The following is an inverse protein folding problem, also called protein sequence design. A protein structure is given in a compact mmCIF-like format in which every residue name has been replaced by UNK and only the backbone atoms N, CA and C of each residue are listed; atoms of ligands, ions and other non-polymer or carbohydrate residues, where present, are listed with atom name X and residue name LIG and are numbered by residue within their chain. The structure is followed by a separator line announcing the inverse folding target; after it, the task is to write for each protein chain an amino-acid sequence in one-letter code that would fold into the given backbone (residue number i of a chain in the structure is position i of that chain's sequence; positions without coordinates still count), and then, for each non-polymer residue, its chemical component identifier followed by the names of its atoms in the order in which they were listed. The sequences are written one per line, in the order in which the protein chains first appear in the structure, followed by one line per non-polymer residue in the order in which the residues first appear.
data_IF_007675041152
#
_entry.id   IF_007675041152
#
_cell.length_a   1.000
_cell.length_b   1.000
_cell.length_c   1.000
_cell.angle_alpha   90.00
_cell.angle_beta   90.00
_cell.angle_gamma   90.00
#
_symmetry.space_group_name_H-M   'P 1'
#
loop_
_entity.id
_entity.type
_entity.pdbx_description
1 polymer ?
#
# COMPACT_ATOMS: atom_id res chain seq x y z
N UNK A 1 -5.20 23.24 -26.85
CA UNK A 1 -3.88 23.58 -25.82
C UNK A 1 -3.21 22.82 -24.88
N UNK A 2 -1.65 23.32 -24.98
CA UNK A 2 -0.64 22.51 -24.24
C UNK A 2 -0.87 22.75 -23.26
N UNK A 3 -1.52 22.27 -22.73
CA UNK A 3 -1.49 22.59 -20.83
C UNK A 3 0.11 21.85 -20.47
N UNK A 4 1.02 23.03 -20.40
CA UNK A 4 2.32 23.08 -19.84
C UNK A 4 2.65 22.67 -18.69
N UNK A 5 2.51 20.95 -18.62
CA UNK A 5 2.82 20.18 -17.56
C UNK A 5 4.27 20.98 -16.62
N UNK A 6 3.66 21.14 -15.43
CA UNK A 6 4.68 21.69 -14.08
C UNK A 6 5.77 20.58 -14.23
N UNK A 7 6.61 20.94 -14.72
CA UNK A 7 8.00 20.14 -14.39
C UNK A 7 8.86 20.86 -12.90
N UNK A 8 9.18 19.95 -12.07
CA UNK A 8 10.17 20.31 -11.49
C UNK A 8 11.70 20.44 -11.83
N UNK A 9 12.30 21.04 -11.08
CA UNK A 9 13.72 21.50 -11.86
C UNK A 9 14.81 20.30 -12.09
N UNK A 10 14.47 19.57 -11.28
CA UNK A 10 15.20 17.63 -11.23
C UNK A 10 14.57 17.11 -12.25
N UNK A 11 13.03 16.66 -12.79
CA UNK A 11 12.62 16.21 -13.77
C UNK A 11 13.36 16.90 -15.14
N UNK A 12 12.96 18.30 -14.74
CA UNK A 12 13.40 18.53 -16.55
C UNK A 12 15.16 18.43 -16.69
N UNK A 13 15.82 18.30 -15.79
CA UNK A 13 17.39 18.72 -15.84
C UNK A 13 17.74 17.09 -16.28
N UNK A 14 16.59 15.78 -15.53
CA UNK A 14 16.76 14.02 -15.57
C UNK A 14 16.32 14.27 -17.30
N UNK A 15 15.53 14.56 -17.57
CA UNK A 15 15.53 14.15 -19.23
C UNK A 15 16.34 14.72 -19.95
N UNK A 16 16.85 15.99 -19.71
CA UNK A 16 17.39 16.70 -21.03
C UNK A 16 18.73 16.00 -20.80
N UNK A 17 19.23 15.37 -20.06
CA UNK A 17 20.46 14.84 -19.10
C UNK A 17 20.54 13.95 -20.03
N UNK A 18 19.74 13.08 -20.86
CA UNK A 18 19.88 11.60 -21.13
C UNK A 18 20.88 11.56 -21.99
N UNK A 19 22.02 10.75 -21.82
CA UNK A 19 23.11 10.15 -21.93
C UNK A 19 24.74 10.67 -22.07
N UNK A 20 24.61 12.05 -21.33
CA UNK A 20 26.05 12.67 -20.81
C UNK A 20 26.19 12.44 -19.07
N UNK A 21 26.71 11.42 -18.90
CA UNK A 21 27.41 10.96 -17.74
C UNK A 21 28.55 11.86 -17.38
N UNK A 22 28.48 12.20 -15.93
CA UNK A 22 29.98 13.35 -15.85
C UNK A 22 28.84 13.81 -14.69
N UNK A 23 28.57 15.53 -15.13
CA UNK A 23 27.99 16.66 -14.21
C UNK A 23 27.18 16.31 -13.49
N UNK A 24 25.80 15.55 -14.18
CA UNK A 24 24.67 15.41 -13.85
C UNK A 24 24.82 14.20 -13.03
N UNK A 25 25.34 13.20 -13.14
CA UNK A 25 24.88 12.07 -12.26
C UNK A 25 24.38 11.95 -10.83
N UNK A 26 25.14 13.06 -10.26
CA UNK A 26 24.34 13.11 -8.94
C UNK A 26 23.41 13.71 -8.70
N UNK A 27 22.56 14.93 -9.67
CA UNK A 27 21.34 15.10 -9.59
C UNK A 27 20.21 13.95 -10.33
N UNK A 28 20.83 13.22 -11.28
CA UNK A 28 20.51 11.72 -11.28
C UNK A 28 19.91 10.55 -10.73
N UNK A 29 20.93 10.57 -9.68
CA UNK A 29 21.20 9.61 -8.39
C UNK A 29 19.73 10.16 -7.34
N UNK A 30 19.77 11.27 -7.56
CA UNK A 30 18.63 12.49 -6.39
C UNK A 30 17.16 12.27 -7.39
N UNK A 31 17.35 11.95 -8.30
CA UNK A 31 15.85 12.06 -9.09
C UNK A 31 15.57 11.26 -9.12
N UNK A 32 16.55 9.78 -9.39
CA UNK A 32 16.12 8.14 -9.33
C UNK A 32 15.61 8.04 -8.11
N UNK A 33 16.35 8.38 -6.91
CA UNK A 33 16.14 8.18 -5.22
C UNK A 33 14.02 8.54 -4.95
N UNK A 34 13.73 10.02 -5.29
CA UNK A 34 12.46 10.09 -5.04
C UNK A 34 11.78 9.20 -6.23
N UNK A 35 11.84 9.29 -7.17
CA UNK A 35 11.11 8.06 -7.67
C UNK A 35 11.25 6.58 -7.53
N UNK A 36 11.94 6.03 -6.56
CA UNK A 36 11.75 4.86 -5.91
C UNK A 36 11.60 5.04 -4.35
N UNK A 37 10.81 6.26 -4.23
CA UNK A 37 10.02 6.34 -3.13
C UNK A 37 8.59 5.89 -3.41
N UNK A 38 8.56 4.32 -2.40
CA UNK A 38 6.88 3.61 -2.02
C UNK A 38 5.98 4.77 -1.37
N UNK A 39 4.97 5.51 -1.76
CA UNK A 39 3.73 5.83 -0.81
C UNK A 39 2.71 5.17 -1.24
N UNK A 40 2.17 5.03 0.10
CA UNK A 40 0.44 4.21 0.47
C UNK A 40 -0.32 4.70 0.80
N UNK A 41 -1.04 4.93 0.32
CA UNK A 41 -2.32 5.61 1.25
C UNK A 41 -3.20 4.31 1.26
N UNK A 42 -4.51 4.98 2.36
CA UNK A 42 -5.59 3.85 2.62
C UNK A 42 -5.82 3.03 1.49
N UNK A 43 -6.14 3.98 0.51
CA UNK A 43 -6.90 3.34 -0.81
C UNK A 43 -5.90 3.21 -2.17
N UNK A 44 -4.82 3.08 -1.89
CA UNK A 44 -3.82 2.76 -3.21
C UNK A 44 -3.56 1.19 -3.42
N UNK A 45 -3.86 0.88 -3.76
CA UNK A 45 -3.38 -0.62 -4.65
C UNK A 45 -1.83 -0.67 -4.60
N UNK A 46 -1.03 -1.07 -4.57
CA UNK A 46 0.32 -1.21 -4.77
C UNK A 46 0.45 -2.33 -6.05
N UNK A 47 1.34 -1.61 -6.70
CA UNK A 47 1.81 -2.14 -8.42
C UNK A 47 2.55 -3.37 -8.74
N UNK A 48 3.00 -3.60 -7.60
CA UNK A 48 3.39 -5.35 -7.26
C UNK A 48 2.80 -6.02 -7.74
N UNK A 49 1.36 -6.23 -7.55
CA UNK A 49 0.34 -7.04 -8.12
C UNK A 49 -0.02 -7.61 -9.55
N UNK A 50 0.51 -7.02 -10.37
CA UNK A 50 0.56 -7.42 -11.71
C UNK A 50 1.85 -8.47 -11.98
N UNK A 51 2.73 -8.84 -10.95
CA UNK A 51 3.41 -9.93 -11.17
C UNK A 51 2.83 -10.66 -10.27
N UNK A 52 2.40 -10.79 -9.38
CA UNK A 52 1.27 -11.85 -8.82
C UNK A 52 0.03 -12.60 -9.32
N UNK A 53 -0.36 -11.95 -10.46
CA UNK A 53 -1.29 -12.68 -11.09
C UNK A 53 -0.50 -13.31 -12.03
N UNK A 54 0.76 -13.49 -12.33
CA UNK A 54 1.29 -13.47 -14.26
C UNK A 54 2.31 -14.62 -13.76
N UNK A 55 3.24 -14.54 -12.85
CA UNK A 55 4.15 -15.26 -12.41
C UNK A 55 4.07 -15.77 -11.11
N UNK A 56 4.45 -17.30 -11.42
CA UNK A 56 4.23 -18.58 -10.78
C UNK A 56 5.36 -18.72 -8.67
N UNK A 57 6.02 -18.08 -9.47
CA UNK A 57 6.81 -18.25 -8.12
C UNK A 57 6.18 -16.79 -7.39
N UNK A 58 5.44 -15.63 -7.51
CA UNK A 58 5.06 -14.37 -7.13
C UNK A 58 3.81 -15.67 -6.35
N UNK A 59 3.02 -15.84 -6.89
CA UNK A 59 1.85 -16.73 -6.08
C UNK A 59 2.28 -17.32 -5.44
N UNK A 60 3.29 -18.39 -5.20
CA UNK A 60 3.67 -19.19 -4.41
C UNK A 60 4.04 -18.25 -3.25
N UNK A 61 4.41 -17.12 -3.34
CA UNK A 61 5.04 -16.43 -2.18
C UNK A 61 3.88 -15.43 -1.83
N UNK A 62 3.09 -15.02 -2.33
CA UNK A 62 1.73 -14.28 -1.72
C UNK A 62 1.26 -15.57 -0.67
N UNK A 63 0.98 -16.81 -1.72
CA UNK A 63 0.07 -17.91 -1.04
C UNK A 63 1.05 -18.27 0.54
N UNK A 64 2.35 -18.20 0.63
CA UNK A 64 2.75 -18.27 1.85
C UNK A 64 2.37 -17.12 2.86
N UNK A 65 2.98 -16.18 2.17
CA UNK A 65 2.61 -14.83 3.18
C UNK A 65 0.94 -14.44 3.48
N UNK A 66 0.27 -15.20 2.66
CA UNK A 66 -1.57 -15.42 2.94
C UNK A 66 -1.44 -16.31 4.67
N UNK A 67 -1.17 -17.20 4.35
CA UNK A 67 -0.74 -18.46 5.41
C UNK A 67 -0.13 -17.89 6.44
N UNK A 68 0.87 -17.10 6.71
CA UNK A 68 1.76 -16.85 7.85
C UNK A 68 1.32 -15.78 8.29
N UNK A 69 0.10 -14.82 7.43
CA UNK A 69 -0.99 -14.22 8.25
C UNK A 69 -2.01 -14.30 9.10
N UNK A 70 -2.39 -15.65 8.50
CA UNK A 70 -3.40 -16.28 9.07
C UNK A 70 -5.07 -15.89 8.64
N UNK A 71 -4.73 -15.64 7.14
CA UNK A 71 -6.08 -14.65 6.83
C UNK A 71 -7.06 -16.24 6.40
N UNK A 72 -6.61 -17.50 6.63
CA UNK A 72 -7.57 -18.98 5.87
C UNK A 72 -7.39 -19.02 3.94
N UNK A 73 -6.30 -18.25 3.65
CA UNK A 73 -5.69 -18.70 2.14
C UNK A 73 -4.49 -19.51 2.18
N UNK A 74 -5.03 -20.80 1.79
CA UNK A 74 -3.95 -21.84 1.25
C UNK A 74 -3.44 -21.59 0.27
N UNK A 75 -4.23 -20.87 -0.93
CA UNK A 75 -3.00 -20.57 -2.35
C UNK A 75 -4.04 -19.35 -2.82
N UNK A 76 -3.14 -18.55 -3.28
CA UNK A 76 -3.73 -17.83 -4.19
C UNK A 76 -3.09 -18.20 -5.92
N UNK A 77 -4.16 -18.64 -6.72
CA UNK A 77 -4.26 -19.23 -7.67
C UNK A 77 -4.30 -17.93 -9.29
N UNK A 78 -4.00 -18.50 -10.33
CA UNK A 78 -4.52 -17.33 -11.51
C UNK A 78 -5.49 -18.57 -12.50
N UNK A 79 -6.39 -17.81 -13.15
CA UNK A 79 -7.13 -18.27 -13.81
C UNK A 79 -7.22 -17.60 -15.01
N UNK A 80 -7.27 -18.63 -16.11
CA UNK A 80 -7.13 -17.26 -18.07
C UNK A 80 -8.23 -17.93 -18.43
N UNK A 81 -8.79 -16.83 -18.98
CA UNK A 81 -9.54 -17.02 -20.25
C UNK A 81 -9.88 -16.24 -21.50
N UNK A 82 -10.71 -15.83 -22.44
CA UNK A 82 -10.86 -14.81 -23.18
C UNK A 82 -11.53 -13.67 -22.65
N UNK A 83 -11.06 -12.36 -22.96
CA UNK A 83 -12.03 -11.02 -22.29
C UNK A 83 -13.35 -11.31 -23.01
N UNK A 84 -14.39 -11.31 -21.72
CA UNK A 84 -15.34 -10.88 -21.73
C UNK A 84 -16.04 -9.44 -21.33
N UNK A 85 -15.69 -8.81 -22.33
CA UNK A 85 -16.02 -6.92 -22.22
C UNK A 85 -17.52 -7.03 -21.44
N UNK A 86 -18.84 -8.11 -22.04
CA UNK A 86 -19.69 -7.10 -21.33
C UNK A 86 -19.98 -7.36 -20.02
N UNK A 87 -19.25 -8.90 -19.71
CA UNK A 87 -19.06 -9.16 -17.73
C UNK A 87 -18.58 -8.73 -16.91
N UNK A 88 -17.64 -7.74 -18.03
CA UNK A 88 -16.09 -7.07 -17.13
C UNK A 88 -16.91 -5.71 -17.05
N UNK A 89 -17.33 -5.10 -17.66
CA UNK A 89 -17.95 -3.57 -17.97
C UNK A 89 -19.59 -3.80 -17.07
N UNK A 90 -20.05 -4.60 -16.49
CA UNK A 90 -21.20 -4.72 -16.51
C UNK A 90 -21.53 -3.62 -15.17
N UNK A 91 -22.91 -2.78 -15.38
CA UNK A 91 -23.43 -1.72 -14.42
C UNK A 91 -22.55 -0.84 -14.87
N UNK A 92 -21.46 -0.70 -15.73
CA UNK A 92 -21.06 0.86 -16.83
C UNK A 92 -21.98 0.83 -17.70
N UNK A 93 -21.94 2.56 -18.08
CA UNK A 93 -22.96 3.30 -18.81
C UNK A 93 -22.16 2.80 -19.83
N UNK A 94 -22.86 1.84 -21.36
CA UNK A 94 -22.78 1.80 -22.67
C UNK A 94 -21.65 2.74 -23.58
N UNK A 95 -21.59 3.97 -23.30
CA UNK A 95 -20.70 5.30 -23.71
C UNK A 95 -19.50 4.88 -23.15
N UNK A 96 -19.70 4.50 -21.74
CA UNK A 96 -17.93 4.43 -20.84
C UNK A 96 -17.60 3.10 -21.04
N UNK A 97 -18.33 2.29 -21.32
CA UNK A 97 -17.55 1.00 -21.46
C UNK A 97 -16.74 0.72 -23.09
N UNK A 98 -17.44 1.19 -24.14
CA UNK A 98 -16.88 1.76 -25.42
C UNK A 98 -16.01 2.14 -25.34
N UNK A 99 -15.64 3.45 -24.68
CA UNK A 99 -14.52 4.33 -24.55
C UNK A 99 -13.12 3.20 -23.64
N UNK A 100 -13.62 2.43 -22.80
CA UNK A 100 -12.72 1.82 -21.87
C UNK A 100 -11.99 0.74 -22.87
N UNK A 101 -13.32 -0.07 -23.57
CA UNK A 101 -12.49 -0.93 -24.87
C UNK A 101 -11.98 -0.44 -25.30
N UNK A 102 -11.75 0.29 -26.13
CA UNK A 102 -11.15 0.87 -26.76
C UNK A 102 -9.53 1.29 -26.32
N UNK A 103 -9.56 1.90 -25.75
CA UNK A 103 -8.59 2.63 -24.50
C UNK A 103 -7.91 1.54 -23.65
N UNK A 104 -8.45 0.36 -23.86
CA UNK A 104 -7.50 -0.72 -23.35
C UNK A 104 -6.81 -1.85 -24.42
N UNK A 105 -7.53 -1.77 -25.05
CA UNK A 105 -7.43 -2.24 -26.98
C UNK A 105 -5.93 -1.87 -27.13
N UNK A 106 -5.95 -0.51 -27.19
CA UNK A 106 -5.07 0.75 -27.73
C UNK A 106 -3.58 0.41 -27.14
N UNK A 107 -4.16 0.46 -25.39
CA UNK A 107 -2.99 0.76 -24.46
C UNK A 107 -2.09 -1.06 -24.05
N UNK A 108 -2.49 -1.97 -24.31
CA UNK A 108 -2.30 -2.96 -24.31
C UNK A 108 -1.45 -3.17 -25.45
N UNK A 109 0.08 -3.25 -25.04
CA UNK A 109 1.27 -3.34 -25.98
C UNK A 109 1.48 -5.49 -25.90
N UNK A 110 3.18 -4.98 -25.40
CA UNK A 110 3.65 -6.69 -25.55
C UNK A 110 3.59 -6.71 -23.65
N UNK A 111 3.18 -5.92 -23.11
CA UNK A 111 3.45 -5.53 -21.90
C UNK A 111 1.98 -6.11 -20.99
N UNK A 112 1.78 -6.87 -19.73
CA UNK A 112 0.20 -6.88 -19.55
C UNK A 112 0.00 -5.50 -18.65
N UNK A 113 -1.34 -5.47 -18.63
CA UNK A 113 -2.16 -4.31 -18.06
C UNK A 113 -2.79 -4.53 -17.05
N UNK A 114 -2.85 -3.98 -15.76
CA UNK A 114 -3.83 -4.39 -14.82
C UNK A 114 -4.76 -3.12 -14.79
N UNK A 115 -6.02 -4.17 -14.43
CA UNK A 115 -7.40 -3.49 -14.43
C UNK A 115 -8.18 -3.78 -13.25
N UNK A 116 -8.40 -2.75 -12.95
CA UNK A 116 -9.21 -3.18 -11.73
C UNK A 116 -11.04 -2.98 -11.90
N UNK A 117 -11.75 -3.95 -11.92
CA UNK A 117 -13.00 -3.49 -12.76
C UNK A 117 -13.96 -4.08 -11.29
N UNK A 118 -15.58 -3.62 -10.82
CA UNK A 118 -16.21 -3.70 -10.05
C UNK A 118 -15.55 -4.72 -8.48
N UNK A 119 -14.73 -4.01 -8.34
CA UNK A 119 -13.89 -4.89 -7.40
C UNK A 119 -13.13 -5.89 -7.15
N UNK A 120 -12.82 -6.47 -8.70
CA UNK A 120 -12.10 -7.34 -9.49
C UNK A 120 -10.67 -7.20 -9.85
N UNK A 121 -9.64 -7.83 -9.66
CA UNK A 121 -8.41 -7.24 -10.35
C UNK A 121 -8.49 -8.57 -11.64
N UNK A 122 -8.02 -7.58 -12.42
CA UNK A 122 -7.40 -8.70 -13.93
C UNK A 122 -5.73 -8.07 -14.48
N UNK A 123 -5.48 -9.06 -14.80
CA UNK A 123 -4.59 -8.95 -15.85
C UNK A 123 -5.28 -9.32 -17.46
N UNK A 124 -4.63 -7.75 -18.69
CA UNK A 124 -4.93 -8.34 -19.16
C UNK A 124 -3.71 -7.77 -20.61
N UNK A 125 -3.74 -9.16 -21.64
CA UNK A 125 -2.90 -8.88 -22.44
C UNK A 125 -3.02 -9.64 -23.97
N UNK A 126 -2.37 -9.39 -24.61
CA UNK A 126 -2.62 -10.08 -26.17
C UNK A 126 -2.07 -11.01 -26.13
N UNK A 127 -2.90 -12.12 -26.89
CA UNK A 127 -2.28 -13.51 -27.15
C UNK A 127 -1.15 -12.75 -28.85
N UNK A 128 -0.51 -14.21 -29.37
CA UNK A 128 0.52 -14.24 -30.31
C UNK A 128 -1.27 -14.24 -31.08
N UNK A 129 -2.26 -14.38 -31.41
CA UNK A 129 -3.44 -14.00 -32.41
C UNK A 129 -3.99 -12.63 -32.18
N UNK A 130 -3.59 -11.69 -31.33
CA UNK A 130 -3.91 -10.07 -31.10
C UNK A 130 -5.34 -10.50 -30.15
N UNK A 131 -5.79 -11.35 -29.57
CA UNK A 131 -7.09 -11.37 -28.85
C UNK A 131 -6.42 -11.14 -27.67
N UNK A 132 -7.43 -10.54 -26.82
CA UNK A 132 -7.00 -9.99 -25.43
C UNK A 132 -7.42 -11.12 -24.24
N UNK A 133 -6.39 -11.46 -23.54
CA UNK A 133 -6.98 -12.49 -22.76
C UNK A 133 -6.30 -12.02 -21.56
N UNK A 134 -7.48 -12.22 -20.44
CA UNK A 134 -7.86 -12.17 -18.91
C UNK A 134 -7.46 -13.09 -18.35
N UNK A 135 -6.26 -12.33 -17.39
CA UNK A 135 -5.81 -13.56 -16.44
C UNK A 135 -6.29 -13.19 -14.72
N UNK A 136 -7.61 -13.55 -14.01
CA UNK A 136 -8.28 -13.26 -12.69
C UNK A 136 -7.12 -14.09 -11.69
N UNK A 137 -6.88 -13.18 -10.49
CA UNK A 137 -6.42 -13.71 -9.13
C UNK A 137 -7.76 -14.39 -8.59
N UNK A 138 -7.19 -15.65 -8.01
CA UNK A 138 -8.49 -16.57 -7.58
C UNK A 138 -7.69 -16.97 -6.32
N UNK A 139 -8.17 -16.82 -4.95
CA UNK A 139 -8.08 -17.31 -3.78
C UNK A 139 -9.07 -18.89 -3.21
N UNK A 140 -8.21 -19.70 -3.23
CA UNK A 140 -8.29 -20.84 -2.58
C UNK A 140 -8.27 -21.06 -0.62
N UNK A 141 -9.75 -21.48 -0.25
CA UNK A 141 -9.41 -21.56 1.52
C UNK A 141 -9.58 -22.85 1.73
N UNK A 142 -9.07 -23.90 0.92
CA UNK A 142 -8.57 -25.20 1.44
C UNK A 142 -9.94 -26.10 1.65
N UNK A 143 -11.32 -25.55 1.44
CA UNK A 143 -12.49 -26.10 1.51
C UNK A 143 -12.70 -26.75 0.08
N UNK A 144 -12.00 -27.35 -0.57
CA UNK A 144 -12.21 -28.21 -1.47
C UNK A 144 -12.15 -27.73 -3.25
N UNK A 145 -13.03 -27.38 -4.15
CA UNK A 145 -12.83 -26.82 -5.44
C UNK A 145 -13.21 -25.70 -5.41
N UNK A 146 -13.67 -25.10 -4.38
CA UNK A 146 -14.25 -23.62 -4.69
C UNK A 146 -12.93 -22.75 -4.27
N UNK A 147 -12.98 -21.31 -5.69
CA UNK A 147 -12.44 -20.83 -5.28
C UNK A 147 -13.29 -19.43 -5.52
N UNK A 148 -12.45 -18.22 -4.74
CA UNK A 148 -13.18 -17.03 -4.29
C UNK A 148 -12.52 -15.94 -5.29
N UNK A 149 -13.40 -15.05 -5.67
CA UNK A 149 -12.89 -13.80 -6.41
C UNK A 149 -12.00 -13.07 -5.36
N UNK A 150 -10.82 -12.11 -5.59
CA UNK A 150 -10.63 -10.78 -4.60
C UNK A 150 -11.59 -9.94 -4.02
N UNK A 151 -13.02 -9.90 -4.87
CA UNK A 151 -13.94 -9.24 -4.84
C UNK A 151 -14.89 -9.66 -3.27
N UNK A 152 -14.77 -10.87 -2.77
CA UNK A 152 -15.07 -11.88 -2.05
C UNK A 152 -14.06 -11.92 -0.68
N UNK A 153 -12.91 -11.39 -0.56
CA UNK A 153 -12.35 -11.07 0.42
C UNK A 153 -12.68 -10.46 0.81
N UNK A 154 -12.54 -10.26 2.71
CA UNK A 154 -12.41 -9.23 4.14
C UNK A 154 -11.78 -7.41 3.57
N UNK A 155 -12.00 -6.89 4.18
CA UNK A 155 -11.34 -5.60 3.40
C UNK A 155 -9.68 -5.74 4.24
N UNK A 156 -9.84 -6.41 5.09
CA UNK A 156 -8.57 -6.77 5.74
C UNK A 156 -7.23 -7.32 4.92
N UNK A 157 -8.13 -8.78 4.36
CA UNK A 157 -7.57 -9.31 3.47
C UNK A 157 -7.12 -9.16 2.11
N UNK A 158 -7.68 -7.72 1.39
CA UNK A 158 -7.52 -7.13 0.70
C UNK A 158 -6.32 -5.93 0.74
N UNK A 159 -6.34 -5.60 2.54
CA UNK A 159 -5.33 -4.67 2.28
C UNK A 159 -3.85 -5.27 2.93
N UNK A 160 -3.66 -7.16 2.95
CA UNK A 160 -2.65 -7.57 3.22
C UNK A 160 -2.14 -7.73 1.36
N UNK A 161 -2.97 -8.08 0.61
CA UNK A 161 -2.98 -7.57 -0.96
C UNK A 161 -1.90 -6.78 -1.25
N UNK A 162 -2.31 -5.71 -0.58
CA UNK A 162 -1.59 -4.25 -1.19
C UNK A 162 -0.14 -4.16 -0.38
N UNK A 163 0.10 -4.90 1.15
CA UNK A 163 1.08 -4.72 1.90
C UNK A 163 2.33 -6.02 1.25
N UNK A 164 1.59 -7.11 1.53
CA UNK A 164 2.51 -8.26 1.15
C UNK A 164 4.01 -7.82 -0.20
N UNK A 165 3.52 -7.06 -0.97
CA UNK A 165 4.18 -6.96 -2.39
C UNK A 165 5.59 -6.33 -1.75
N UNK A 166 5.47 -5.74 -0.64
CA UNK A 166 7.03 -4.77 -0.35
C UNK A 166 7.74 -5.76 0.30
N UNK A 167 7.58 -7.16 0.51
CA UNK A 167 8.22 -8.26 0.82
C UNK A 167 9.03 -8.61 -0.28
N UNK A 168 8.14 -8.78 -1.03
CA UNK A 168 8.72 -10.05 -2.25
C UNK A 168 9.63 -8.95 -3.26
N UNK A 169 9.69 -7.43 -3.36
CA UNK A 169 10.01 -6.18 -4.29
C UNK A 169 11.37 -6.15 -3.33
N UNK A 170 11.85 -6.94 -2.85
CA UNK A 170 13.31 -6.76 -1.65
C UNK A 170 14.46 -6.61 -2.13
N UNK A 171 14.85 -5.03 -2.52
CA UNK A 171 16.21 -4.91 -3.26
C UNK A 171 16.86 -3.64 -2.44
N UNK A 172 16.71 -3.60 -1.54
CA UNK A 172 17.35 -2.46 0.07
C UNK A 172 17.17 -1.14 -0.40
N UNK A 173 17.63 -0.73 0.44
CA UNK A 173 17.85 0.77 0.27
C UNK A 173 16.58 1.55 -0.05
N UNK A 174 15.34 1.39 0.30
CA UNK A 174 13.87 1.71 0.20
C UNK A 174 13.50 2.73 1.11
N UNK A 175 12.94 3.71 0.60
CA UNK A 175 12.07 4.85 1.75
C UNK A 175 10.54 4.48 1.39
N UNK A 176 9.92 3.48 2.24
CA UNK A 176 8.09 3.41 2.05
C UNK A 176 7.26 4.35 3.16
N UNK A 177 6.37 4.82 2.71
CA UNK A 177 5.93 5.29 3.33
C UNK A 177 4.34 5.02 3.09
N UNK A 178 3.85 4.32 4.54
CA UNK A 178 2.40 3.95 4.72
C UNK A 178 1.53 5.05 5.32
N UNK A 179 0.34 5.14 4.40
CA UNK A 179 -0.68 6.01 5.71
C UNK A 179 -1.58 5.19 5.94
N UNK A 180 -1.97 5.14 7.34
CA UNK A 180 -2.77 4.24 8.26
C UNK A 180 -2.42 2.80 7.79
N UNK A 181 -1.70 2.32 8.33
CA UNK A 181 -1.07 0.71 8.19
C UNK A 181 -2.15 0.28 9.14
N UNK A 182 -2.56 0.48 10.25
CA UNK A 182 -3.73 -0.33 10.79
C UNK A 182 -4.80 -0.76 10.27
N UNK A 183 -5.32 0.61 8.85
CA UNK A 183 -6.54 0.40 8.42
C UNK A 183 -7.12 -0.76 7.72
N UNK A 184 -8.20 -1.63 8.39
CA UNK A 184 -9.18 -2.65 7.78
C UNK A 184 -8.36 -3.66 8.59
N UNK A 185 -7.29 -3.53 9.59
CA UNK A 185 -6.31 -4.72 10.04
C UNK A 185 -6.60 -4.84 11.25
N UNK A 186 -6.47 -6.32 12.02
CA UNK A 186 -6.46 -6.14 13.28
C UNK A 186 -5.21 -6.06 13.44
N UNK A 187 -4.78 -5.35 14.88
CA UNK A 187 -3.67 -4.99 15.73
C UNK A 187 -2.76 -5.89 15.72
N UNK A 188 -2.63 -7.49 15.54
CA UNK A 188 -2.03 -8.70 15.85
C UNK A 188 -1.71 -8.56 14.64
N UNK A 189 -1.67 -8.23 13.56
CA UNK A 189 -1.54 -8.45 12.07
C UNK A 189 -0.82 -7.54 11.55
N UNK A 190 -1.52 -5.77 11.89
CA UNK A 190 -0.12 -4.86 11.98
C UNK A 190 1.26 -5.11 12.79
N UNK A 191 1.05 -5.36 14.07
CA UNK A 191 2.11 -5.71 14.75
C UNK A 191 3.43 -6.89 13.50
N UNK A 192 2.63 -8.14 13.76
CA UNK A 192 3.37 -8.92 12.56
C UNK A 192 4.29 -8.74 11.35
N UNK A 193 3.42 -7.29 11.24
CA UNK A 193 4.03 -6.90 9.21
C UNK A 193 4.86 -6.01 9.59
N UNK A 194 5.33 -5.36 11.00
CA UNK A 194 5.77 -4.53 11.20
C UNK A 194 7.18 -5.34 11.91
N UNK A 195 7.28 -6.18 12.83
CA UNK A 195 8.08 -7.29 12.92
C UNK A 195 8.35 -8.27 11.72
N UNK A 196 8.02 -8.80 11.09
CA UNK A 196 8.46 -9.17 9.61
C UNK A 196 9.38 -7.95 8.95
N UNK A 197 9.11 -6.40 8.56
CA UNK A 197 9.58 -5.90 8.08
C UNK A 197 11.06 -5.85 9.08
N UNK A 198 10.79 -5.45 10.00
CA UNK A 198 12.12 -5.04 10.65
C UNK A 198 13.26 -6.59 10.85
N UNK A 199 12.26 -7.83 10.63
CA UNK A 199 13.47 -8.77 10.64
C UNK A 199 13.81 -8.85 9.11
N UNK A 200 12.98 -8.81 7.95
CA UNK A 200 13.73 -8.72 6.77
C UNK A 200 15.05 -7.98 5.95
N UNK A 201 14.53 -6.63 7.03
CA UNK A 201 14.88 -5.33 6.52
C UNK A 201 16.57 -4.87 7.04
N UNK A 202 16.81 -5.97 8.57
CA UNK A 202 17.78 -5.83 9.44
C UNK A 202 19.47 -5.37 8.74
N UNK A 203 19.32 -5.88 7.66
CA UNK A 203 20.70 -5.83 6.51
C UNK A 203 20.77 -4.95 5.59
N UNK A 204 19.71 -4.20 5.74
CA UNK A 204 19.59 -3.42 4.16
C UNK A 204 19.28 -1.96 5.15
N UNK A 205 19.52 -0.58 4.15
CA UNK A 205 18.93 0.67 4.37
C UNK A 205 17.34 0.88 3.96
N UNK A 206 16.81 -0.41 4.30
CA UNK A 206 15.09 0.39 4.04
C UNK A 206 14.72 1.35 5.45
N UNK A 207 13.75 2.08 4.99
CA UNK A 207 12.97 2.98 6.07
C UNK A 207 11.49 2.46 5.65
N UNK A 208 11.09 2.37 7.12
CA UNK A 208 9.36 2.33 6.63
C UNK A 208 8.71 3.48 7.75
N UNK A 209 8.20 4.52 6.94
CA UNK A 209 7.74 5.79 7.50
C UNK A 209 5.79 5.20 7.23
N UNK A 210 5.23 5.21 9.02
CA UNK A 210 3.72 4.88 8.75
C UNK A 210 3.25 5.65 9.82
N UNK A 211 2.10 6.08 9.39
CA UNK A 211 1.08 6.91 10.93
C UNK A 211 -0.42 5.61 10.81
N UNK A 212 -0.20 5.40 11.96
CA UNK A 212 -1.39 5.06 12.95
C UNK A 212 -2.37 5.96 13.86
N UNK A 213 -3.37 5.09 14.26
CA UNK A 213 -4.47 5.65 15.11
C UNK A 213 -3.90 4.45 16.47
N UNK A 214 -3.82 3.34 15.70
CA UNK A 214 -3.77 1.97 17.23
C UNK A 214 -2.84 2.05 18.24
N UNK A 215 -3.01 2.20 19.14
CA UNK A 215 -2.45 3.27 20.38
C UNK A 215 -1.54 1.71 20.90
N UNK A 216 -2.02 0.65 20.77
CA UNK A 216 -1.66 -1.09 20.76
C UNK A 216 -0.19 -1.14 20.09
N UNK A 217 0.07 -0.20 18.82
CA UNK A 217 1.48 -0.31 18.62
C UNK A 217 2.21 0.66 19.26
N UNK A 218 2.20 1.24 20.45
CA UNK A 218 3.22 1.86 21.27
C UNK A 218 3.82 0.80 21.84
N UNK A 219 4.37 0.37 21.51
CA UNK A 219 5.05 -0.87 21.93
C UNK A 219 6.55 -0.53 22.02
N UNK A 220 7.36 -0.67 23.55
CA UNK A 220 8.85 -0.51 23.33
C UNK A 220 9.89 -1.87 23.16
N UNK A 221 9.28 -2.71 23.08
CA UNK A 221 9.80 -3.99 22.24
C UNK A 221 9.67 -4.49 21.27
N UNK A 222 8.75 -3.27 20.51
CA UNK A 222 8.93 -3.44 18.92
C UNK A 222 9.53 -2.12 18.25
N UNK A 223 8.88 -1.23 19.26
CA UNK A 223 9.27 0.24 18.37
C UNK A 223 10.27 0.92 19.34
N UNK A 224 11.31 1.48 18.92
CA UNK A 224 12.40 2.35 19.93
C UNK A 224 11.84 3.82 20.28
N UNK A 225 11.85 4.60 21.13
CA UNK A 225 11.51 5.89 21.56
C UNK A 225 11.25 6.91 20.25
N UNK A 226 12.89 6.78 19.94
CA UNK A 226 13.34 7.85 18.76
C UNK A 226 12.45 7.43 17.65
N UNK A 227 11.76 6.34 17.47
CA UNK A 227 11.05 6.42 15.97
C UNK A 227 9.75 6.48 16.44
N UNK A 228 8.65 6.53 17.73
CA UNK A 228 7.54 6.90 17.85
C UNK A 228 7.42 8.69 17.43
N UNK A 229 6.68 8.97 17.27
CA UNK A 229 6.52 10.35 16.98
C UNK A 229 4.83 10.64 16.86
N UNK A 230 4.41 11.65 18.12
CA UNK A 230 3.23 12.23 17.72
C UNK A 230 3.27 13.76 17.11
N UNK A 231 2.06 13.54 16.10
CA UNK A 231 1.33 14.84 15.90
C UNK A 231 0.08 15.15 16.82
N UNK A 232 0.25 16.73 16.83
CA UNK A 232 -0.51 17.19 17.52
C UNK A 232 -1.25 18.44 16.69
N UNK A 233 -2.40 18.59 17.29
CA UNK A 233 -3.22 20.25 16.82
C UNK A 233 -3.33 20.90 17.93
N UNK A 234 -2.15 22.24 17.48
CA UNK A 234 -2.13 23.37 18.83
C UNK A 234 -3.24 23.98 18.45
N UNK A 235 -3.65 24.95 19.36
CA UNK A 235 -4.71 26.26 19.48
C UNK A 235 -4.55 27.22 18.27
N UNK A 236 -3.79 27.54 17.81
CA UNK A 236 -3.38 28.30 16.46
C UNK A 236 -3.93 27.37 14.75
N UNK A 237 -4.43 26.00 15.20
CA UNK A 237 -4.37 25.25 14.38
C UNK A 237 -3.39 24.50 13.21
N UNK A 238 -2.63 24.77 13.53
CA UNK A 238 -1.24 24.75 12.85
C UNK A 238 -1.43 22.94 13.95
N UNK A 239 -0.11 22.18 13.03
CA UNK A 239 0.56 21.01 13.38
C UNK A 239 1.97 21.05 13.74
N UNK A 240 1.55 20.18 15.10
CA UNK A 240 3.80 20.25 16.04
C UNK A 240 3.87 18.52 16.03
N UNK A 241 4.87 18.42 15.20
CA UNK A 241 5.45 17.16 15.94
C UNK A 241 6.35 17.06 16.55
N UNK A 242 6.54 15.65 17.40
CA UNK A 242 7.54 15.39 18.28
C UNK A 242 7.76 14.27 19.04
N UNK A 243 8.66 13.64 19.21
CA UNK A 243 9.43 12.69 19.45
C UNK A 243 8.71 11.86 20.79
N UNK A 244 8.55 10.60 21.20
CA UNK A 244 8.62 10.00 22.19
C UNK A 244 9.55 10.29 23.13
N UNK A 245 10.79 10.16 23.06
CA UNK A 245 12.04 10.58 23.32
C UNK A 245 12.22 11.58 23.90
N UNK A 246 11.33 12.58 23.66
CA UNK A 246 11.44 13.80 24.33
C UNK A 246 11.40 13.85 25.85
N UNK A 247 10.26 12.85 26.32
CA UNK A 247 9.68 12.35 27.63
C UNK A 247 10.66 11.38 28.35
N UNK A 248 11.87 10.57 27.33
CA UNK A 248 12.76 9.74 28.51
C UNK A 248 12.28 8.90 29.11
N UNK A 249 11.05 7.94 28.38
CA UNK A 249 10.52 7.33 29.44
C UNK A 249 11.13 5.73 29.57
N UNK A 250 10.51 4.80 30.30
CA UNK A 250 11.61 3.73 30.74
C UNK A 250 11.33 2.78 29.89
N UNK A 251 12.24 1.71 29.72
CA UNK A 251 11.65 0.70 28.81
C UNK A 251 10.52 -0.60 29.35
N UNK A 252 10.33 0.07 30.39
CA UNK A 252 8.82 -1.19 31.15
C UNK A 252 7.87 -0.87 31.67
N UNK A 253 7.89 0.65 30.30
CA UNK A 253 6.75 1.28 30.43
C UNK A 253 5.57 0.94 29.73
N UNK A 254 4.16 1.59 30.19
CA UNK A 254 2.92 0.61 29.15
C UNK A 254 2.67 2.69 28.49
N UNK A 255 3.68 2.92 27.79
CA UNK A 255 3.45 3.80 26.52
C UNK A 255 2.07 4.12 25.78
N UNK A 256 1.20 2.64 25.48
CA UNK A 256 -0.08 2.59 25.09
C UNK A 256 -0.79 3.39 25.78
N UNK A 257 -0.50 3.01 27.32
CA UNK A 257 -1.81 3.45 28.25
C UNK A 257 -1.76 4.92 28.84
N UNK A 258 -0.38 5.34 28.91
CA UNK A 258 -0.30 7.05 28.78
C UNK A 258 -0.27 7.56 27.90
N UNK A 259 -0.49 7.88 26.93
CA UNK A 259 -0.96 7.96 24.97
C UNK A 259 -2.18 8.31 26.00
N UNK A 260 -2.97 6.98 25.62
CA UNK A 260 -4.63 7.26 26.27
C UNK A 260 -5.24 8.18 27.30
N UNK A 261 -4.76 7.95 28.50
CA UNK A 261 -4.61 8.78 29.46
C UNK A 261 -3.92 10.11 29.14
N UNK A 262 -2.99 11.05 28.09
CA UNK A 262 -3.14 12.17 27.30
C UNK A 262 -1.75 13.00 27.86
N UNK A 263 -0.87 12.17 28.35
CA UNK A 263 0.19 12.52 28.66
C UNK A 263 1.17 13.07 27.57
N UNK A 264 0.97 12.43 26.50
CA UNK A 264 1.78 12.81 25.55
C UNK A 264 1.22 13.90 24.38
N UNK A 265 -0.04 14.11 24.80
CA UNK A 265 -0.45 15.51 24.71
C UNK A 265 -1.59 15.30 23.29
N UNK A 266 -1.13 14.26 22.36
CA UNK A 266 -1.59 13.99 20.97
C UNK A 266 -2.99 13.32 20.98
N UNK A 267 -4.08 13.01 21.98
CA UNK A 267 -4.97 12.61 22.21
C UNK A 267 -5.92 13.64 21.98
N UNK A 268 -7.46 13.00 21.53
CA UNK A 268 -8.36 14.42 21.22
C UNK A 268 -9.20 14.56 22.84
N UNK A 269 -9.19 16.20 22.84
CA UNK A 269 -9.56 16.37 23.90
C UNK A 269 -11.05 16.76 23.85
N UNK A 270 -12.13 16.15 24.56
CA UNK A 270 -13.37 16.08 24.46
C UNK A 270 -14.02 17.74 25.21
N UNK A 271 -15.16 18.11 24.76
CA UNK A 271 -15.58 19.47 25.50
C UNK A 271 -16.70 19.01 25.90
N UNK A 272 -16.87 18.74 27.56
CA UNK A 272 -17.88 18.24 27.73
C UNK A 272 -18.82 19.39 28.44
N UNK A 273 -18.49 20.46 28.28
CA UNK A 273 -19.49 21.84 28.32
C UNK A 273 -20.41 21.70 26.99
N UNK A 274 -20.11 21.79 26.19
CA UNK A 274 -20.45 21.68 24.56
C UNK A 274 -21.88 20.34 24.56
N UNK A 275 -21.31 19.72 25.24
CA UNK A 275 -22.88 18.33 25.65
C UNK A 275 -24.07 18.92 26.72
N UNK A 276 -23.92 19.45 27.61
CA UNK A 276 -24.45 20.41 28.43
C UNK A 276 -25.19 21.66 27.53
N UNK A 277 -24.82 22.08 26.50
CA UNK A 277 -25.47 23.36 26.17
C UNK A 277 -26.47 22.39 24.53
N UNK A 278 -26.22 21.32 23.95
CA UNK A 278 -26.78 20.31 23.46
C UNK A 278 -28.43 20.14 24.43
N UNK A 279 -28.11 19.95 25.17
CA UNK A 279 -29.17 19.19 26.46
C UNK A 279 -30.09 20.24 27.23
N UNK A 280 -29.93 21.68 26.43
CA UNK A 280 -30.52 22.93 27.12
C UNK A 280 -31.26 23.57 25.92
#
# INVERSE_FOLDING_TARGET
SDSLKKKTILSDIAERSGKQVGIFKEILDVYNWFQSIIILFPTSQYSGLNQMVEKENVRQFFSKMMQYFDTGIMSVESKQGPMDFDKIFEGIPAEYAEKLKIKISNDITNESVLCKVNNQIYSLKKDDDGNIITTKMMQNHGNGQDLFEYADESDGTKRLFDLIPLFYEHNGNRVIFIDEIDRSLHTNLTRRFLELFYKLTERDNSQLIATTHDSNLLDLDLIRQDEIWFVERVKDQSSRMYSLNRYKERYDKRVDKEYLLGRYEAVPVFNEEFLEAINA
#
